data_IF_534460939338
#
_entry.id   IF_534460939338
#
_cell.length_a   1.000
_cell.length_b   1.000
_cell.length_c   1.000
_cell.angle_alpha   90.00
_cell.angle_beta   90.00
_cell.angle_gamma   90.00
#
_symmetry.space_group_name_H-M   'P 1'
#
loop_
_entity.id
_entity.type
_entity.pdbx_description
1 polymer ?
#
# COMPACT_ATOMS: atom_id res chain seq x y z
N UNK A 1 36.90 42.62 40.52
CA UNK A 1 36.41 41.68 40.96
C UNK A 1 34.91 41.69 40.05
N UNK A 2 35.06 40.22 39.54
CA UNK A 2 33.79 39.35 38.96
C UNK A 2 32.45 40.16 38.94
N UNK A 3 32.32 40.38 37.57
CA UNK A 3 30.82 40.71 37.24
C UNK A 3 29.84 39.51 36.72
N UNK A 4 29.26 38.85 37.49
CA UNK A 4 28.85 37.66 36.53
C UNK A 4 28.07 37.03 35.61
N UNK A 5 28.54 37.10 34.62
CA UNK A 5 27.95 36.59 33.54
C UNK A 5 27.35 35.69 33.25
N UNK A 6 25.89 34.99 34.21
CA UNK A 6 25.05 33.94 34.40
C UNK A 6 23.84 34.39 32.98
N UNK A 7 24.33 33.63 32.00
CA UNK A 7 23.26 33.28 30.85
C UNK A 7 22.48 32.68 30.97
N UNK A 8 21.28 33.00 30.93
CA UNK A 8 20.27 32.25 31.56
C UNK A 8 20.14 31.41 30.73
N UNK A 9 20.04 29.56 30.57
CA UNK A 9 19.99 28.76 29.50
C UNK A 9 18.50 29.10 28.81
N UNK A 10 18.48 29.59 26.88
CA UNK A 10 17.79 29.70 26.61
C UNK A 10 16.94 28.29 26.24
N UNK A 11 15.22 28.16 27.13
CA UNK A 11 14.86 27.34 27.32
C UNK A 11 13.94 27.27 25.53
N UNK A 12 15.03 26.47 24.55
CA UNK A 12 14.45 26.15 23.26
C UNK A 12 12.84 26.05 23.49
N UNK A 13 12.33 27.02 23.33
CA UNK A 13 10.63 27.11 23.24
C UNK A 13 10.28 26.03 22.19
N UNK A 14 10.14 24.85 22.78
CA UNK A 14 9.51 23.14 22.28
C UNK A 14 8.41 24.41 21.00
N UNK A 15 8.28 23.66 20.68
CA UNK A 15 6.74 24.04 19.61
C UNK A 15 6.10 22.37 20.01
N UNK A 16 5.52 21.78 21.15
CA UNK A 16 5.20 20.67 21.07
C UNK A 16 3.86 20.33 20.36
N UNK A 17 3.65 21.69 19.87
CA UNK A 17 2.09 21.24 19.39
C UNK A 17 2.63 20.78 17.57
N UNK A 18 3.63 21.60 17.37
CA UNK A 18 3.98 21.09 15.83
C UNK A 18 4.94 19.68 15.85
N UNK A 19 5.72 19.70 16.84
CA UNK A 19 5.92 17.80 17.02
C UNK A 19 4.87 17.12 17.39
N UNK A 20 3.91 17.18 18.04
CA UNK A 20 2.30 16.31 18.41
C UNK A 20 1.53 16.08 16.51
N UNK A 21 1.66 17.72 15.93
CA UNK A 21 0.99 17.15 14.70
C UNK A 21 2.05 16.76 13.88
N UNK A 22 3.06 16.39 13.99
CA UNK A 22 4.13 15.38 13.24
C UNK A 22 3.59 14.41 13.37
N UNK A 23 3.63 13.96 14.21
CA UNK A 23 3.41 12.74 14.93
C UNK A 23 2.25 11.92 15.19
N UNK A 24 1.29 12.60 15.26
CA UNK A 24 -0.05 12.34 14.06
C UNK A 24 -0.37 12.16 13.20
N UNK A 25 0.10 13.12 12.14
CA UNK A 25 0.95 12.71 10.38
C UNK A 25 1.11 11.34 10.60
N UNK A 26 2.53 11.05 10.92
CA UNK A 26 3.02 9.60 11.05
C UNK A 26 1.94 8.83 11.60
N UNK A 27 1.40 9.18 12.79
CA UNK A 27 0.77 7.71 13.17
C UNK A 27 -0.91 7.63 11.90
N UNK A 28 -1.39 8.76 11.60
CA UNK A 28 -2.16 8.42 10.63
C UNK A 28 -1.39 7.50 9.13
N UNK A 29 -0.67 8.05 8.95
CA UNK A 29 0.58 7.29 7.84
C UNK A 29 0.61 5.97 7.74
N UNK A 30 0.85 5.82 9.08
CA UNK A 30 1.14 4.12 9.40
C UNK A 30 -0.02 3.45 9.79
N UNK A 31 -0.88 4.29 10.27
CA UNK A 31 -2.55 3.54 9.82
C UNK A 31 -3.20 2.78 8.70
N UNK A 32 -2.62 3.99 7.46
CA UNK A 32 -2.87 3.84 6.45
C UNK A 32 -2.78 2.55 5.76
N UNK A 33 -0.83 2.31 6.26
CA UNK A 33 -0.19 1.05 5.73
C UNK A 33 -0.80 -0.18 6.33
N UNK A 34 -0.99 -0.28 7.37
CA UNK A 34 -1.73 -1.29 7.77
C UNK A 34 -3.16 -1.70 7.18
N UNK A 35 -3.89 -0.49 7.17
CA UNK A 35 -5.48 -0.35 6.28
C UNK A 35 -5.19 -1.13 4.94
N UNK A 36 -4.50 -0.49 3.79
CA UNK A 36 -3.65 -0.94 3.06
C UNK A 36 -3.28 -2.69 3.04
N UNK A 37 -2.51 -2.79 3.72
CA UNK A 37 -2.35 -3.96 3.45
C UNK A 37 -2.83 -4.88 4.08
N UNK A 38 -3.42 -4.50 5.16
CA UNK A 38 -4.71 -5.18 5.50
C UNK A 38 -5.72 -5.50 4.44
N UNK A 39 -6.39 -4.98 3.54
CA UNK A 39 -7.04 -4.62 2.62
C UNK A 39 -6.06 -6.24 1.12
N UNK A 40 -5.02 -5.61 0.87
CA UNK A 40 -4.29 -6.29 0.09
C UNK A 40 -4.32 -7.91 0.32
N UNK A 41 -4.09 -8.05 1.60
CA UNK A 41 -3.87 -9.59 2.92
C UNK A 41 -5.29 -10.24 2.05
N UNK A 42 -6.21 -9.51 3.01
CA UNK A 42 -8.15 -10.16 2.39
C UNK A 42 -8.67 -10.08 1.26
N UNK A 43 -7.98 -9.60 0.37
CA UNK A 43 -8.52 -9.91 -1.18
C UNK A 43 -7.56 -10.82 -1.58
N UNK A 44 -6.70 -11.32 -1.10
CA UNK A 44 -5.05 -12.14 -1.38
C UNK A 44 -4.27 -11.64 -3.05
N UNK A 45 -4.45 -10.49 -3.35
CA UNK A 45 -3.77 -10.14 -4.15
C UNK A 45 -2.41 -9.80 -4.36
N UNK A 46 -2.34 -10.29 -2.97
CA UNK A 46 -0.93 -10.66 -2.79
C UNK A 46 -0.24 -11.90 -2.94
N UNK A 47 -0.95 -12.78 -3.72
CA UNK A 47 -0.84 -14.31 -4.30
C UNK A 47 -1.05 -14.11 -5.21
N UNK A 48 -1.66 -12.94 -6.37
CA UNK A 48 -1.46 -12.95 -7.55
C UNK A 48 -0.50 -12.12 -8.42
N UNK A 49 0.83 -11.87 -7.62
CA UNK A 49 1.72 -11.68 -8.33
C UNK A 49 2.80 -12.83 -8.48
N UNK A 50 2.65 -13.83 -9.76
CA UNK A 50 3.17 -15.03 -9.52
C UNK A 50 4.58 -14.96 -10.61
N UNK A 51 4.61 -13.65 -11.49
CA UNK A 51 6.59 -13.26 -11.30
C UNK A 51 6.64 -11.21 -11.08
N UNK A 52 7.64 -11.50 -10.48
CA UNK A 52 8.45 -10.16 -10.21
C UNK A 52 9.14 -9.92 -11.50
N UNK A 53 7.90 -9.27 -12.22
CA UNK A 53 7.82 -8.11 -13.19
C UNK A 53 7.71 -6.61 -12.96
N UNK A 54 9.41 -5.72 -12.62
CA UNK A 54 9.33 -4.71 -12.14
C UNK A 54 8.97 -3.59 -13.12
N UNK A 55 9.02 -3.95 -14.55
CA UNK A 55 8.73 -2.71 -15.59
C UNK A 55 7.31 -2.91 -16.05
N UNK A 56 6.69 -4.31 -16.25
CA UNK A 56 5.54 -4.59 -16.66
C UNK A 56 4.64 -4.91 -15.89
N UNK A 57 4.83 -5.54 -14.54
CA UNK A 57 3.76 -5.57 -13.53
C UNK A 57 3.62 -4.81 -12.47
N UNK A 58 3.88 -3.54 -12.94
CA UNK A 58 3.07 -2.19 -12.13
C UNK A 58 2.29 -1.53 -13.43
N UNK A 59 2.55 -2.15 -14.23
CA UNK A 59 1.33 -1.33 -15.26
C UNK A 59 0.44 -1.91 -15.84
N UNK A 60 -0.60 -1.65 -15.31
CA UNK A 60 -2.48 -2.29 -15.69
C UNK A 60 -2.33 -2.78 -17.83
N UNK A 61 -2.25 -3.43 -17.64
CA UNK A 61 -3.35 -3.38 -18.99
C UNK A 61 -3.81 -2.17 -19.58
N UNK A 62 -3.79 -1.32 -20.96
CA UNK A 62 -4.00 -0.45 -21.19
C UNK A 62 -5.24 -0.37 -22.32
N UNK A 63 -5.42 -1.81 -22.94
CA UNK A 63 -6.51 -2.13 -23.68
C UNK A 63 -7.28 -2.99 -23.14
N UNK A 64 -8.23 -2.92 -23.47
CA UNK A 64 -9.54 -4.57 -23.10
C UNK A 64 -8.80 -6.07 -23.29
N UNK A 65 -8.70 -5.76 -24.43
CA UNK A 65 -7.76 -6.83 -25.20
C UNK A 65 -6.30 -7.91 -24.30
N UNK A 66 -6.16 -6.71 -23.75
CA UNK A 66 -4.60 -7.30 -23.02
C UNK A 66 -5.02 -7.38 -21.89
N UNK A 67 -6.15 -7.02 -21.34
CA UNK A 67 -7.22 -7.66 -20.30
C UNK A 67 -7.83 -8.77 -20.28
N UNK A 68 -7.92 -8.90 -21.37
CA UNK A 68 -8.84 -10.47 -21.69
C UNK A 68 -7.64 -11.19 -21.52
N UNK A 69 -6.17 -11.33 -22.43
CA UNK A 69 -4.93 -12.22 -22.68
C UNK A 69 -4.55 -12.20 -21.23
N UNK A 70 -4.51 -11.53 -20.23
CA UNK A 70 -4.21 -11.60 -18.78
C UNK A 70 -5.33 -12.48 -18.08
N UNK A 71 -6.54 -12.14 -18.15
CA UNK A 71 -7.36 -12.83 -17.25
C UNK A 71 -7.38 -14.44 -17.75
N UNK A 72 -7.37 -14.62 -18.94
CA UNK A 72 -7.35 -15.87 -19.36
C UNK A 72 -6.31 -17.05 -18.93
N UNK A 73 -4.54 -16.01 -18.96
CA UNK A 73 -3.41 -16.67 -18.51
C UNK A 73 -3.85 -16.38 -16.94
N UNK A 74 -4.79 -15.61 -16.31
CA UNK A 74 -4.49 -16.28 -14.43
C UNK A 74 -5.87 -17.46 -14.24
N UNK A 75 -6.72 -17.61 -15.63
CA UNK A 75 -7.38 -18.77 -15.11
C UNK A 75 -6.71 -20.09 -15.57
N UNK A 76 -5.14 -19.98 -15.65
CA UNK A 76 -4.83 -21.09 -15.63
C UNK A 76 -4.55 -21.00 -14.59
N UNK A 77 -3.98 -20.46 -13.60
CA UNK A 77 -3.17 -20.08 -12.27
C UNK A 77 -4.20 -21.43 -11.47
N UNK A 78 -3.58 -21.69 -10.70
CA UNK A 78 -4.20 -22.83 -9.25
C UNK A 78 -4.98 -21.59 -8.11
N UNK A 79 -4.35 -20.71 -8.09
CA UNK A 79 -5.42 -20.07 -7.70
C UNK A 79 -6.63 -19.17 -8.16
N UNK A 80 -6.88 -19.43 -9.41
CA UNK A 80 -8.25 -19.45 -10.29
C UNK A 80 -8.96 -20.36 -9.97
N UNK A 81 -8.43 -21.62 -10.27
CA UNK A 81 -8.73 -22.98 -10.26
C UNK A 81 -9.23 -23.64 -9.08
N UNK A 82 -9.17 -23.02 -8.31
CA UNK A 82 -9.23 -23.64 -6.39
C UNK A 82 -9.81 -22.62 -6.02
N UNK A 83 -9.64 -21.47 -5.80
CA UNK A 83 -10.58 -20.65 -4.88
C UNK A 83 -11.14 -19.20 -5.58
N UNK A 84 -10.63 -18.43 -6.75
CA UNK A 84 -11.41 -17.63 -7.55
C UNK A 84 -12.56 -17.96 -8.50
N UNK A 85 -12.37 -19.11 -9.27
CA UNK A 85 -13.10 -19.79 -10.52
C UNK A 85 -14.40 -20.31 -9.63
N UNK A 86 -14.32 -20.85 -8.58
CA UNK A 86 -15.21 -21.59 -7.78
C UNK A 86 -16.32 -20.49 -7.30
N UNK A 87 -15.70 -19.55 -7.14
CA UNK A 87 -16.30 -18.36 -6.13
C UNK A 87 -17.19 -17.16 -7.71
N UNK A 88 -17.27 -17.69 -8.54
CA UNK A 88 -17.24 -17.12 -9.94
C UNK A 88 -17.00 -15.89 -10.12
N UNK A 89 -15.85 -15.57 -10.05
CA UNK A 89 -14.92 -14.55 -10.39
C UNK A 89 -14.99 -13.72 -11.76
N UNK A 90 -14.97 -12.56 -12.34
CA UNK A 90 -15.40 -11.66 -13.59
C UNK A 90 -14.20 -11.30 -13.30
N UNK A 91 -14.41 -10.81 -15.23
CA UNK A 91 -12.78 -9.90 -15.25
C UNK A 91 -12.88 -8.35 -14.35
N UNK A 92 -14.27 -8.09 -14.30
CA UNK A 92 -14.24 -7.05 -13.46
C UNK A 92 -13.78 -7.44 -11.98
N UNK A 93 -13.79 -8.22 -11.59
CA UNK A 93 -13.21 -8.61 -10.04
C UNK A 93 -12.07 -8.60 -10.13
N UNK A 94 -11.35 -9.56 -11.10
CA UNK A 94 -9.95 -9.65 -11.59
C UNK A 94 -9.08 -8.20 -11.75
N UNK A 95 -10.02 -6.98 -12.39
CA UNK A 95 -9.31 -5.81 -12.55
C UNK A 95 -9.15 -5.01 -11.06
N UNK A 96 -10.48 -5.45 -10.40
CA UNK A 96 -10.62 -4.75 -8.81
C UNK A 96 -9.31 -5.33 -7.78
N UNK A 97 -9.31 -6.75 -7.94
CA UNK A 97 -7.54 -7.57 -7.56
C UNK A 97 -6.56 -6.82 -7.67
N UNK A 98 -6.42 -6.54 -9.12
CA UNK A 98 -5.12 -6.19 -9.87
C UNK A 98 -4.37 -4.78 -9.34
N UNK A 99 -5.50 -4.04 -8.75
CA UNK A 99 -4.90 -2.85 -8.03
C UNK A 99 -4.90 -2.49 -6.61
N UNK A 100 -5.14 -3.26 -5.96
CA UNK A 100 -4.61 -3.44 -4.04
C UNK A 100 -3.16 -4.27 -4.17
#
# INVERSE_FOLDING_TARGET
>A
MNQSNNAAPNRASGKPVALARWLFAVAVLVACIVVVGGITRLTESGLSITEWKPVTGALPPLSEADWQAEFEAYKQIPQYLEVNGPAGMTLADYKFIYFW
#
